data_IF_665616971897
#
_entry.id   IF_665616971897
#
_cell.length_a   1.000
_cell.length_b   1.000
_cell.length_c   1.000
_cell.angle_alpha   90.00
_cell.angle_beta   90.00
_cell.angle_gamma   90.00
#
_symmetry.space_group_name_H-M   'P 1'
#
loop_
_entity.id
_entity.type
_entity.pdbx_description
1 polymer ?
#
# COMPACT_ATOMS: atom_id res chain seq x y z
N UNK A 1 57.12 0.58 19.10
CA UNK A 1 55.95 -0.75 18.76
C UNK A 1 54.26 -0.31 19.78
N UNK A 2 53.62 0.89 19.11
CA UNK A 2 52.56 1.38 19.64
C UNK A 2 51.88 1.57 18.83
N UNK A 3 51.79 1.38 17.28
CA UNK A 3 50.96 1.52 16.13
C UNK A 3 49.75 0.69 16.08
N UNK A 4 49.94 -1.03 16.65
CA UNK A 4 49.61 -1.97 16.22
C UNK A 4 47.87 -2.19 17.87
N UNK A 5 48.36 -1.68 18.75
CA UNK A 5 46.89 -1.55 19.70
C UNK A 5 45.82 -0.64 19.32
N UNK A 6 46.60 0.70 18.46
CA UNK A 6 44.99 1.39 18.16
C UNK A 6 44.08 0.74 17.30
N UNK A 7 44.70 -0.17 16.25
CA UNK A 7 43.87 -0.31 15.11
C UNK A 7 42.61 -1.52 15.43
N UNK A 8 43.30 -2.35 16.72
CA UNK A 8 42.68 -3.14 17.36
C UNK A 8 41.47 -2.71 18.65
N UNK A 9 41.80 -1.77 18.85
CA UNK A 9 40.66 -1.00 19.36
C UNK A 9 39.04 -0.39 18.55
N UNK A 10 40.24 0.14 17.88
CA UNK A 10 39.38 1.02 16.63
C UNK A 10 38.25 -0.39 15.64
N UNK A 11 38.62 -1.27 15.60
CA UNK A 11 37.82 -2.79 14.89
C UNK A 11 37.08 -3.00 16.10
N UNK A 12 37.19 -3.47 17.44
CA UNK A 12 36.37 -3.65 18.39
C UNK A 12 35.53 -2.38 18.83
N UNK A 13 35.70 -1.38 18.62
CA UNK A 13 34.77 -0.32 18.68
C UNK A 13 33.91 -0.18 17.40
N UNK A 14 33.97 -0.51 16.10
CA UNK A 14 33.36 -0.91 15.05
C UNK A 14 32.48 -1.88 15.38
N UNK A 15 33.15 -3.03 15.40
CA UNK A 15 32.12 -4.20 15.69
C UNK A 15 31.21 -3.91 16.77
N UNK A 16 31.19 -3.16 17.93
CA UNK A 16 30.16 -2.55 18.99
C UNK A 16 28.81 -1.75 18.17
N UNK A 17 29.44 -1.05 17.67
CA UNK A 17 28.35 0.11 16.97
C UNK A 17 27.62 -0.49 15.94
N UNK A 18 27.71 -1.58 15.08
CA UNK A 18 27.05 -1.83 14.08
C UNK A 18 26.01 -3.16 14.52
N UNK A 19 26.30 -3.63 15.44
CA UNK A 19 25.02 -4.36 15.97
C UNK A 19 24.09 -3.32 16.89
N UNK A 20 24.75 -2.32 17.62
CA UNK A 20 23.58 -1.20 18.29
C UNK A 20 22.96 -0.59 17.59
N UNK A 21 23.25 -0.07 15.98
CA UNK A 21 22.53 0.27 14.98
C UNK A 21 21.58 -0.95 14.46
N UNK A 22 21.58 -1.81 14.42
CA UNK A 22 20.92 -2.90 13.72
C UNK A 22 19.51 -3.56 14.92
N UNK A 23 20.24 -3.29 15.96
CA UNK A 23 19.51 -3.30 17.44
C UNK A 23 17.77 -1.72 17.15
N UNK A 24 18.63 -0.76 17.09
CA UNK A 24 17.81 0.48 16.89
C UNK A 24 16.56 0.41 15.74
N UNK A 25 16.97 -0.08 14.65
CA UNK A 25 16.36 -0.40 13.57
C UNK A 25 15.36 -1.84 13.79
N UNK A 26 15.38 -2.44 14.77
CA UNK A 26 14.73 -3.47 15.43
C UNK A 26 13.67 -3.03 16.25
N UNK A 27 13.46 -1.81 16.75
CA UNK A 27 12.27 -1.30 17.41
C UNK A 27 11.20 -0.59 15.80
N UNK A 28 11.15 -2.12 14.83
CA UNK A 28 9.44 -1.81 13.93
C UNK A 28 8.48 -1.84 14.07
N UNK A 29 8.00 -1.00 13.91
CA UNK A 29 6.68 -1.00 14.05
C UNK A 29 5.86 -2.32 13.86
N UNK A 30 5.43 -3.10 15.09
CA UNK A 30 4.91 -4.19 15.07
C UNK A 30 4.15 -4.29 14.01
N UNK A 31 4.14 -5.76 12.94
CA UNK A 31 2.74 -5.84 11.96
C UNK A 31 1.45 -5.68 12.88
N UNK A 32 0.70 -5.37 12.10
CA UNK A 32 -0.70 -5.20 12.36
C UNK A 32 -1.35 -6.50 11.93
N UNK A 33 -2.68 -6.74 12.35
CA UNK A 33 -4.13 -7.54 11.51
C UNK A 33 -4.22 -7.04 10.92
N UNK A 34 -4.86 -7.25 9.04
CA UNK A 34 -5.37 -6.13 8.43
C UNK A 34 -6.96 -6.48 8.88
N UNK A 35 -7.24 -7.67 9.58
CA UNK A 35 -8.80 -7.68 9.76
C UNK A 35 -9.50 -6.92 10.62
N UNK A 36 -10.62 -6.32 10.79
CA UNK A 36 -11.20 -5.77 11.39
C UNK A 36 -10.57 -4.39 10.88
N UNK A 37 -9.69 -4.13 10.09
CA UNK A 37 -9.19 -2.23 10.13
C UNK A 37 -9.59 -1.90 8.92
N UNK A 38 -10.27 -0.56 8.99
CA UNK A 38 -9.97 0.63 7.97
C UNK A 38 -8.87 1.03 7.79
N UNK A 39 -9.27 1.29 6.14
CA UNK A 39 -7.36 2.02 5.76
C UNK A 39 -8.09 2.84 5.01
N UNK A 40 -7.78 4.44 5.08
CA UNK A 40 -7.73 5.64 4.49
C UNK A 40 -6.96 6.11 4.32
N UNK A 41 -7.04 7.33 2.67
CA UNK A 41 -6.37 8.23 2.85
C UNK A 41 -5.86 9.23 3.70
N UNK A 42 -4.93 9.55 4.18
CA UNK A 42 -5.01 10.41 5.50
C UNK A 42 -4.64 12.00 4.65
N UNK A 43 -3.94 12.33 4.21
CA UNK A 43 -3.26 13.49 3.31
C UNK A 43 -3.19 13.48 2.04
N UNK A 44 -4.42 13.93 0.76
CA UNK A 44 -4.31 13.89 -0.37
C UNK A 44 -3.53 14.30 -0.68
N UNK A 45 -2.46 15.02 -0.42
CA UNK A 45 -1.44 16.06 -0.87
C UNK A 45 -0.26 15.00 -0.99
N UNK A 46 -0.15 14.15 -0.37
CA UNK A 46 1.51 13.43 0.11
C UNK A 46 1.05 11.90 -0.72
N UNK A 47 -0.36 11.53 -0.29
CA UNK A 47 -0.63 9.54 -0.34
C UNK A 47 -1.20 9.30 -1.45
N UNK A 48 -1.34 10.91 -2.21
CA UNK A 48 -1.88 10.12 -3.65
C UNK A 48 -0.70 11.14 -4.68
N UNK A 49 -0.29 10.43 -5.67
CA UNK A 49 0.50 10.96 -6.26
C UNK A 49 0.48 10.73 -8.14
N UNK A 50 0.24 11.29 -9.03
CA UNK A 50 0.17 10.46 -10.26
C UNK A 50 0.77 11.08 -11.34
N UNK A 51 1.39 10.27 -12.03
CA UNK A 51 2.19 10.02 -12.81
C UNK A 51 1.97 10.59 -14.41
N UNK A 52 1.42 11.52 -14.80
CA UNK A 52 1.39 12.41 -15.91
C UNK A 52 2.26 11.34 -17.13
N UNK A 53 2.11 11.02 -18.33
CA UNK A 53 2.13 10.85 -19.94
C UNK A 53 2.57 11.94 -20.23
N UNK A 54 2.57 11.79 -21.74
CA UNK A 54 1.92 12.63 -22.73
C UNK A 54 0.66 13.10 -23.06
N UNK A 55 -0.29 12.10 -22.32
CA UNK A 55 -1.51 12.32 -22.65
C UNK A 55 -2.17 13.09 -21.71
N UNK A 56 -1.50 13.56 -20.67
CA UNK A 56 -2.02 14.26 -19.28
C UNK A 56 -2.72 15.53 -19.94
N UNK A 57 -2.61 15.98 -20.98
CA UNK A 57 -3.56 17.59 -21.52
C UNK A 57 -5.47 16.65 -21.95
N UNK A 58 -5.55 15.29 -22.56
CA UNK A 58 -6.57 15.10 -22.66
C UNK A 58 -7.30 14.60 -21.70
N UNK A 59 -6.39 13.89 -20.58
CA UNK A 59 -7.24 13.44 -19.24
C UNK A 59 -7.64 14.59 -17.97
N UNK A 60 -6.82 15.63 -18.52
CA UNK A 60 -6.72 17.21 -17.69
C UNK A 60 -8.53 18.23 -18.38
N UNK A 61 -8.36 17.88 -19.58
CA UNK A 61 -10.04 17.89 -20.05
C UNK A 61 -10.95 17.46 -19.78
N UNK A 62 -11.05 15.97 -19.66
CA UNK A 62 -11.98 15.75 -18.95
C UNK A 62 -12.06 15.30 -17.38
N UNK A 63 -10.82 15.73 -16.67
CA UNK A 63 -11.05 15.52 -14.75
C UNK A 63 -10.92 17.36 -14.35
N UNK A 64 -10.76 18.34 -15.33
CA UNK A 64 -10.69 19.23 -14.93
C UNK A 64 -9.49 19.67 -14.68
N UNK A 65 -9.16 19.29 -13.26
CA UNK A 65 -7.54 19.21 -12.53
C UNK A 65 -6.75 18.39 -11.89
N UNK A 66 -5.83 18.23 -11.69
CA UNK A 66 -5.24 18.02 -10.60
C UNK A 66 -5.58 17.72 -9.17
N UNK A 67 -6.06 18.30 -9.03
CA UNK A 67 -6.81 18.75 -7.79
C UNK A 67 -8.24 17.67 -7.46
N UNK A 68 -8.80 17.82 -8.41
CA UNK A 68 -10.00 17.23 -8.82
C UNK A 68 -9.47 15.53 -8.94
N UNK A 69 -8.91 15.47 -9.20
CA UNK A 69 -8.38 14.17 -9.37
C UNK A 69 -7.76 13.40 -8.18
N UNK A 70 -7.11 14.23 -7.55
CA UNK A 70 -6.51 13.73 -5.97
C UNK A 70 -8.00 14.39 -5.48
N UNK A 71 -9.13 14.73 -5.35
CA UNK A 71 -10.02 14.62 -4.36
C UNK A 71 -10.61 13.15 -4.36
N UNK A 72 -10.96 13.20 -5.43
CA UNK A 72 -11.41 11.39 -6.28
C UNK A 72 -10.89 10.29 -5.56
N UNK A 73 -9.81 10.30 -5.53
CA UNK A 73 -8.93 9.55 -5.34
C UNK A 73 -9.19 9.33 -3.89
N UNK A 74 -8.40 10.88 -2.90
CA UNK A 74 -8.75 10.62 -1.48
C UNK A 74 -10.04 9.98 -0.96
N UNK A 75 -11.27 9.75 -1.43
CA UNK A 75 -12.29 8.97 -1.61
C UNK A 75 -12.47 7.51 -1.13
N UNK A 76 -11.17 7.17 -1.40
CA UNK A 76 -10.65 5.56 -1.46
C UNK A 76 -10.56 5.26 -0.17
N UNK A 77 -11.74 4.32 0.05
CA UNK A 77 -11.56 3.48 1.56
C UNK A 77 -11.60 2.03 1.45
N UNK A 78 -10.59 1.25 2.06
CA UNK A 78 -11.09 -0.23 2.40
C UNK A 78 -10.80 -0.57 3.87
N UNK A 79 -12.34 -1.29 3.81
CA UNK A 79 -12.69 -2.05 5.16
C UNK A 79 -12.75 -3.57 5.43
N UNK A 80 -11.40 -4.22 5.81
CA UNK A 80 -11.62 -5.58 5.88
C UNK A 80 -12.28 -5.85 6.92
N UNK A 81 -13.11 -7.03 7.35
CA UNK A 81 -13.58 -7.52 7.97
C UNK A 81 -13.05 -8.92 8.49
N UNK A 82 -13.58 -9.42 9.81
CA UNK A 82 -13.12 -10.49 10.72
C UNK A 82 -12.58 -11.76 10.05
N UNK A 83 -13.81 -11.66 8.97
CA UNK A 83 -14.11 -13.33 8.11
C UNK A 83 -13.39 -13.04 7.02
N UNK A 84 -12.62 -12.20 6.95
CA UNK A 84 -12.44 -12.57 5.56
C UNK A 84 -12.94 -12.14 3.85
N UNK A 85 -13.74 -10.79 4.10
CA UNK A 85 -14.47 -10.21 3.64
C UNK A 85 -13.67 -8.69 3.39
N UNK A 86 -14.26 -8.34 2.28
CA UNK A 86 -13.43 -6.95 2.22
C UNK A 86 -14.61 -5.81 1.52
N UNK A 87 -14.86 -4.57 1.73
CA UNK A 87 -15.38 -3.53 1.41
C UNK A 87 -14.96 -2.42 0.90
N UNK A 88 -15.35 -1.86 -0.28
CA UNK A 88 -14.73 -0.84 -1.10
C UNK A 88 -15.44 -0.35 -1.03
N UNK A 89 -14.81 1.29 -0.72
CA UNK A 89 -15.51 2.47 -1.08
C UNK A 89 -14.88 3.71 -1.88
N UNK A 90 -15.57 4.17 -2.55
CA UNK A 90 -15.06 5.12 -3.75
C UNK A 90 -16.06 6.17 -4.32
N UNK A 91 -15.56 7.42 -3.82
CA UNK A 91 -17.03 8.59 -4.47
C UNK A 91 -18.60 8.64 -3.29
N UNK A 92 -18.10 7.36 -2.28
CA UNK A 92 -19.27 7.35 -1.63
C UNK A 92 -20.02 6.41 -1.72
N UNK A 93 -19.98 5.52 -3.19
CA UNK A 93 -20.58 4.32 -3.30
C UNK A 93 -19.42 3.04 -2.57
N UNK A 94 -20.60 1.98 -1.81
CA UNK A 94 -20.16 1.04 -1.10
C UNK A 94 -19.63 -0.08 -1.82
N UNK A 95 -19.09 -1.51 -2.59
CA UNK A 95 -19.12 -2.38 -2.87
C UNK A 95 -18.72 -3.49 -2.09
N UNK A 96 -19.58 -4.10 -1.89
CA UNK A 96 -19.66 -5.19 -0.60
C UNK A 96 -19.63 -6.33 -0.88
N UNK A 97 -19.29 -7.49 -0.26
CA UNK A 97 -19.20 -8.73 0.04
C UNK A 97 -18.35 -9.76 -1.31
N UNK A 98 -17.57 -8.53 -1.01
CA UNK A 98 -16.17 -9.01 -1.36
C UNK A 98 -14.97 -9.96 -0.91
N UNK A 99 -14.36 -11.05 -1.06
CA UNK A 99 -13.40 -11.48 -0.28
C UNK A 99 -12.56 -11.45 -1.07
N UNK A 100 -10.82 -11.84 -0.11
CA UNK A 100 -9.56 -11.00 -0.78
C UNK A 100 -8.81 -12.57 -0.12
N UNK A 101 -7.33 -12.37 -1.17
CA UNK A 101 -6.31 -13.23 -0.69
C UNK A 101 -5.13 -12.27 -0.45
N UNK A 102 -4.58 -12.53 0.31
CA UNK A 102 -2.61 -11.76 0.45
C UNK A 102 -1.92 -12.40 0.33
N UNK A 103 -1.46 -12.65 -1.26
CA UNK A 103 -0.24 -13.44 -1.45
C UNK A 103 1.32 -13.11 -0.85
N UNK A 104 1.99 -13.85 -1.33
CA UNK A 104 3.47 -13.65 -1.11
C UNK A 104 4.12 -12.84 -0.88
N UNK A 105 4.22 -12.14 -2.11
CA UNK A 105 4.47 -10.50 -2.17
C UNK A 105 3.84 -9.60 -1.56
N UNK A 106 2.82 -9.75 -0.47
CA UNK A 106 2.17 -8.85 0.15
C UNK A 106 0.66 -8.25 -0.90
N UNK A 107 0.60 -9.14 -2.05
CA UNK A 107 -0.36 -8.44 -3.02
C UNK A 107 -1.58 -8.85 -2.65
N UNK A 108 -2.76 -7.91 -2.91
CA UNK A 108 -4.21 -8.24 -2.39
C UNK A 108 -4.88 -8.37 -3.49
N UNK A 109 -5.61 -9.62 -3.58
CA UNK A 109 -6.30 -10.02 -4.61
C UNK A 109 -7.76 -10.16 -4.52
N UNK A 110 -9.03 -10.22 -5.55
CA UNK A 110 -9.84 -9.66 -4.87
C UNK A 110 -11.07 -11.02 -5.40
N UNK A 111 -11.75 -11.32 -4.64
CA UNK A 111 -13.06 -12.16 -5.53
C UNK A 111 -14.74 -11.83 -5.15
N UNK A 112 -15.05 -12.97 -5.53
CA UNK A 112 -17.14 -12.61 -5.62
C UNK A 112 -17.38 -13.49 -4.70
N UNK A 113 -16.32 -14.70 -4.19
CA UNK A 113 -17.15 -15.57 -3.37
C UNK A 113 -15.97 -15.93 -2.50
N UNK A 114 -16.48 -16.59 -1.40
CA UNK A 114 -15.07 -17.02 -0.11
C UNK A 114 -14.22 -18.17 -0.83
N UNK A 115 -14.96 -19.24 -1.49
CA UNK A 115 -14.88 -20.64 -2.23
C UNK A 115 -13.56 -20.22 -2.91
N UNK A 116 -14.12 -19.16 -4.29
CA UNK A 116 -13.07 -18.90 -5.01
C UNK A 116 -11.97 -17.87 -4.32
N UNK A 117 -11.87 -17.29 -2.87
CA UNK A 117 -10.76 -16.87 -2.61
C UNK A 117 -9.87 -18.38 -1.91
N UNK A 118 -10.76 -19.28 -1.30
CA UNK A 118 -9.47 -20.29 -1.14
C UNK A 118 -9.08 -20.81 -1.63
N UNK A 119 -9.99 -20.99 -3.30
CA UNK A 119 -9.02 -22.00 -4.11
C UNK A 119 -8.71 -21.00 -4.91
N UNK A 120 -8.61 -19.46 -4.98
CA UNK A 120 -7.54 -18.71 -5.84
C UNK A 120 -8.28 -18.69 -7.61
N UNK A 121 -9.28 -19.07 -7.53
CA UNK A 121 -10.26 -19.63 -8.35
C UNK A 121 -10.54 -17.74 -9.25
N UNK A 122 -10.74 -17.54 -10.13
CA UNK A 122 -11.92 -16.80 -10.55
C UNK A 122 -11.69 -15.28 -9.82
N UNK A 123 -10.01 -14.57 -10.02
CA UNK A 123 -10.24 -13.67 -9.63
C UNK A 123 -10.07 -12.27 -10.50
N UNK A 124 -11.17 -11.33 -9.46
CA UNK A 124 -11.64 -10.05 -9.84
C UNK A 124 -10.44 -8.63 -10.43
N UNK A 125 -11.02 -8.69 -11.83
CA UNK A 125 -9.63 -7.61 -12.48
C UNK A 125 -10.35 -6.24 -13.17
N UNK A 126 -11.48 -6.59 -12.91
CA UNK A 126 -12.60 -5.02 -13.60
C UNK A 126 -12.36 -4.23 -12.58
N UNK A 127 -12.17 -3.06 -13.99
CA UNK A 127 -12.03 -1.65 -13.02
C UNK A 127 -11.08 -1.42 -12.36
N UNK A 128 -11.39 -0.49 -10.63
CA UNK A 128 -10.64 -0.26 -9.85
C UNK A 128 -10.05 -1.57 -9.40
N UNK A 129 -10.57 -2.73 -9.15
CA UNK A 129 -9.99 -3.94 -9.19
C UNK A 129 -8.65 -4.83 -9.55
N UNK A 130 -9.15 -4.11 -11.01
CA UNK A 130 -8.00 -4.63 -11.42
C UNK A 130 -6.64 -3.55 -11.33
N UNK A 131 -6.31 -2.66 -10.31
CA UNK A 131 -5.20 -1.98 -9.82
C UNK A 131 -4.23 -3.10 -9.38
N UNK A 132 -3.16 -2.72 -8.64
CA UNK A 132 -2.48 -3.28 -7.81
C UNK A 132 -3.02 -3.12 -6.45
N UNK A 133 -2.80 -3.89 -5.46
CA UNK A 133 -2.80 -3.29 -4.34
C UNK A 133 -2.02 -4.59 -3.37
N UNK A 134 -0.89 -3.31 -2.64
CA UNK A 134 0.10 -4.08 -2.10
C UNK A 134 0.14 -3.34 -0.48
N UNK A 135 0.20 -4.50 0.14
CA UNK A 135 0.74 -3.86 2.18
C UNK A 135 2.12 -3.80 1.91
N UNK A 136 2.45 -2.76 2.84
CA UNK A 136 3.88 -2.43 3.57
C UNK A 136 3.68 -3.89 4.50
N UNK A 137 5.25 -4.22 4.54
CA UNK A 137 5.54 -5.50 5.67
C UNK A 137 4.98 -5.00 6.97
N UNK A 138 4.63 -4.40 7.44
CA UNK A 138 3.77 -4.15 8.79
C UNK A 138 2.22 -4.04 8.73
N UNK A 139 2.03 -4.26 7.39
CA UNK A 139 0.47 -3.98 7.02
C UNK A 139 -0.45 -3.03 7.66
N UNK A 140 0.48 -1.48 7.79
CA UNK A 140 -0.06 -0.24 8.13
C UNK A 140 -0.61 0.37 7.04
N UNK A 141 -0.06 0.67 6.37
CA UNK A 141 0.28 1.04 4.46
C UNK A 141 -0.63 0.04 3.19
N UNK A 142 -1.78 0.26 2.83
CA UNK A 142 -1.97 -0.37 1.01
C UNK A 142 -1.36 0.82 0.59
N UNK A 143 -0.61 0.53 -0.71
CA UNK A 143 -0.61 1.29 -1.27
C UNK A 143 -1.64 0.80 -3.00
N UNK A 144 -1.82 1.13 -2.96
CA UNK A 144 -3.02 1.15 -4.76
C UNK A 144 -2.43 1.77 -5.89
N UNK A 145 -1.97 1.34 -7.58
CA UNK A 145 -1.39 1.41 -8.12
C UNK A 145 -2.33 1.67 -9.35
N UNK A 146 -3.61 2.11 -9.92
CA UNK A 146 -4.25 1.99 -10.70
C UNK A 146 -3.35 2.85 -12.04
N UNK A 147 -3.65 2.24 -13.31
CA UNK A 147 -3.33 2.78 -14.32
C UNK A 147 -4.18 3.28 -14.93
N UNK A 148 -4.57 4.41 -15.63
CA UNK A 148 -5.23 5.38 -16.14
C UNK A 148 -5.59 5.20 -17.71
N UNK A 149 -4.05 5.15 -18.51
CA UNK A 149 -3.87 5.07 -19.46
C UNK A 149 -2.43 4.06 -19.79
N UNK A 150 -2.14 3.94 -21.22
CA UNK A 150 -0.91 3.46 -21.51
C UNK A 150 0.01 4.16 -20.73
N UNK A 151 0.22 5.35 -20.58
CA UNK A 151 1.43 6.33 -20.31
C UNK A 151 0.56 6.84 -18.49
N UNK A 152 -0.40 7.13 -18.10
CA UNK A 152 -0.69 8.16 -17.11
C UNK A 152 -1.24 7.08 -15.93
N UNK A 153 -0.67 6.49 -14.50
CA UNK A 153 -0.51 6.08 -13.51
C UNK A 153 -1.45 6.78 -12.75
N UNK A 154 -2.05 6.26 -11.11
CA UNK A 154 -2.23 6.98 -10.36
C UNK A 154 -1.65 5.88 -8.85
N UNK A 155 -0.88 6.43 -7.83
CA UNK A 155 -0.29 5.82 -6.73
C UNK A 155 -1.26 6.65 -5.36
N UNK A 156 -1.66 5.11 -4.77
CA UNK A 156 -2.68 6.32 -3.56
C UNK A 156 -1.91 5.37 -2.31
N UNK A 157 -1.72 5.84 -1.40
CA UNK A 157 -1.40 5.61 -0.19
C UNK A 157 -2.90 5.54 0.61
N UNK A 158 -3.30 4.26 1.25
CA UNK A 158 -4.33 3.93 2.45
C UNK A 158 -3.34 4.04 3.40
N UNK A 159 -3.56 4.61 4.98
CA UNK A 159 -3.10 4.20 6.01
C UNK A 159 -4.37 3.57 7.01
N UNK A 160 -3.45 2.66 8.14
CA UNK A 160 -4.47 2.01 8.75
C UNK A 160 -5.01 3.35 9.70
N UNK A 161 -6.45 2.71 9.84
CA UNK A 161 -6.94 3.81 11.31
C UNK A 161 -7.18 2.79 11.91
N UNK A 162 -5.93 2.66 13.24
CA UNK A 162 -5.63 2.15 14.47
C UNK A 162 -5.19 2.90 15.71
#
# INVERSE_FOLDING_TARGET
MTKKKSIWAFVLALCLIVPAMFMMTACGNKSISEKGVTYTVLNKQSDITINWGDDKDTIMEEIGSEENAKAMSSTFILTFDENGGVNISIGGEIDSGRFYVINEDNCIEFYNTQEDAENKLNRVTDDYLGAEYKFSADKRVITIKQQISAKTSVVIKLSANV
#
